data_IF_545774708363
#
_entry.id   IF_545774708363
#
_cell.length_a   1.000
_cell.length_b   1.000
_cell.length_c   1.000
_cell.angle_alpha   90.00
_cell.angle_beta   90.00
_cell.angle_gamma   90.00
#
_symmetry.space_group_name_H-M   'P 1'
#
loop_
_entity.id
_entity.type
_entity.pdbx_description
1 polymer ?
#
# COMPACT_ATOMS: atom_id res chain seq x y z
N UNK A 1 14.86 -17.73 4.47
CA UNK A 1 14.72 -17.12 3.55
C UNK A 1 15.88 -17.25 2.53
N UNK A 2 15.93 -17.54 1.02
CA UNK A 2 17.29 -17.32 -0.03
C UNK A 2 17.63 -16.09 -0.24
N UNK A 3 19.06 -16.10 0.55
CA UNK A 3 19.98 -14.89 0.21
C UNK A 3 20.36 -14.88 -1.40
N UNK A 4 20.15 -13.79 -1.46
CA UNK A 4 20.40 -13.31 -3.10
C UNK A 4 20.89 -11.99 -2.82
N UNK A 5 21.94 -11.91 -1.94
CA UNK A 5 22.99 -10.44 -2.05
C UNK A 5 24.09 -11.32 -2.80
N UNK A 6 24.37 -10.58 -3.80
CA UNK A 6 25.63 -10.77 -5.15
C UNK A 6 24.45 -11.34 -6.52
N UNK A 7 23.32 -11.87 -7.01
CA UNK A 7 23.12 -11.83 -8.02
C UNK A 7 22.65 -11.00 -8.71
N UNK A 8 23.06 -10.48 -10.23
CA UNK A 8 22.65 -9.56 -10.89
C UNK A 8 21.31 -9.75 -11.44
N UNK A 9 20.75 -8.13 -11.24
CA UNK A 9 19.46 -7.91 -11.92
C UNK A 9 19.64 -8.18 -13.04
N UNK A 10 19.17 -9.21 -14.18
CA UNK A 10 19.69 -9.00 -15.60
C UNK A 10 18.36 -9.28 -16.14
N UNK A 11 17.05 -9.26 -15.36
CA UNK A 11 15.93 -9.26 -16.50
C UNK A 11 14.50 -8.29 -15.97
N UNK A 12 15.23 -7.10 -16.93
CA UNK A 12 14.48 -5.55 -17.08
C UNK A 12 13.08 -5.50 -17.19
N UNK A 13 12.15 -4.81 -16.84
CA UNK A 13 11.06 -4.55 -17.65
C UNK A 13 11.45 -3.79 -18.52
N UNK A 14 10.16 -4.00 -19.74
CA UNK A 14 10.46 -3.09 -20.66
C UNK A 14 9.30 -1.69 -20.46
N UNK A 15 8.59 -1.84 -19.22
CA UNK A 15 7.44 -0.34 -18.92
C UNK A 15 7.75 0.18 -17.87
N UNK A 16 8.64 -0.17 -17.08
CA UNK A 16 9.30 0.93 -16.14
C UNK A 16 10.97 0.55 -15.77
N UNK A 17 11.53 1.30 -15.17
CA UNK A 17 13.15 1.08 -14.20
C UNK A 17 13.14 -0.43 -13.45
N UNK A 18 11.98 -1.23 -13.18
CA UNK A 18 12.34 -2.30 -12.59
C UNK A 18 13.03 -3.17 -13.09
N UNK A 19 13.79 -3.81 -12.11
CA UNK A 19 14.76 -5.01 -12.68
C UNK A 19 14.37 -6.36 -11.77
N UNK A 20 14.92 -7.48 -12.32
CA UNK A 20 14.22 -8.58 -11.45
C UNK A 20 15.76 -9.48 -11.57
N UNK A 21 16.01 -10.57 -10.22
CA UNK A 21 17.05 -11.77 -10.31
C UNK A 21 16.36 -12.88 -11.12
N UNK A 22 15.06 -12.95 -11.59
CA UNK A 22 14.71 -13.98 -12.33
C UNK A 22 13.70 -13.59 -13.21
N UNK A 23 13.21 -14.53 -14.27
CA UNK A 23 12.54 -14.03 -15.57
C UNK A 23 11.30 -14.29 -14.41
N UNK A 24 10.69 -15.51 -13.63
CA UNK A 24 9.85 -15.69 -13.09
C UNK A 24 8.84 -14.26 -12.13
N UNK A 25 9.63 -13.54 -11.75
CA UNK A 25 9.57 -12.41 -10.82
C UNK A 25 9.13 -11.03 -11.68
N UNK A 26 9.89 -11.01 -12.90
CA UNK A 26 9.66 -9.96 -14.00
C UNK A 26 8.33 -10.32 -14.53
N UNK A 27 7.84 -11.75 -14.40
CA UNK A 27 6.47 -12.59 -15.39
C UNK A 27 5.50 -11.87 -14.62
N UNK A 28 6.26 -12.09 -13.03
CA UNK A 28 4.98 -11.68 -12.00
C UNK A 28 4.53 -10.66 -12.09
N UNK A 29 5.59 -9.55 -12.31
CA UNK A 29 5.90 -7.98 -12.16
C UNK A 29 5.01 -7.34 -13.37
N UNK A 30 5.08 -8.28 -14.63
CA UNK A 30 4.28 -7.74 -15.92
C UNK A 30 2.83 -7.65 -15.82
N UNK A 31 2.40 -8.31 -15.06
CA UNK A 31 1.00 -8.10 -14.58
C UNK A 31 0.20 -7.00 -13.63
N UNK A 32 1.12 -6.00 -13.77
CA UNK A 32 0.64 -4.55 -13.01
C UNK A 32 1.01 -3.99 -14.01
N UNK A 33 1.22 -3.76 -14.98
CA UNK A 33 0.75 -3.17 -16.04
C UNK A 33 -0.05 -4.02 -16.94
N UNK A 34 -0.04 -4.97 -17.37
CA UNK A 34 -1.78 -5.46 -17.90
C UNK A 34 -2.63 -5.39 -17.20
N UNK A 35 -2.80 -5.03 -16.03
CA UNK A 35 -3.87 -4.95 -14.85
C UNK A 35 -4.71 -6.12 -14.49
N UNK A 36 -4.28 -7.20 -15.04
CA UNK A 36 -4.84 -8.51 -14.53
C UNK A 36 -4.41 -9.13 -13.21
N UNK A 37 -5.68 -8.99 -12.79
CA UNK A 37 -5.78 -9.45 -11.28
C UNK A 37 -6.34 -10.91 -11.02
N UNK A 38 -5.39 -12.31 -11.20
CA UNK A 38 -5.93 -13.17 -11.22
C UNK A 38 -6.65 -13.75 -9.92
N UNK A 39 -7.01 -13.58 -9.09
CA UNK A 39 -6.54 -13.57 -7.59
C UNK A 39 -8.17 -12.66 -7.40
N UNK A 40 -9.74 -13.74 -7.31
CA UNK A 40 -10.69 -12.55 -7.01
C UNK A 40 -11.18 -13.50 -5.37
N UNK A 41 -11.53 -12.55 -4.84
CA UNK A 41 -12.23 -12.88 -3.62
C UNK A 41 -13.72 -13.27 -3.52
N UNK A 42 -14.11 -14.32 -3.23
CA UNK A 42 -14.96 -14.94 -3.46
C UNK A 42 -16.27 -14.35 -2.75
N UNK A 43 -15.83 -13.78 -1.77
CA UNK A 43 -16.95 -12.92 -0.82
C UNK A 43 -17.53 -11.68 -1.00
N UNK A 44 -16.36 -10.93 -2.01
CA UNK A 44 -16.58 -9.48 -2.15
C UNK A 44 -16.36 -9.14 -3.45
N UNK A 45 -16.07 -10.13 -4.41
CA UNK A 45 -15.38 -10.21 -5.89
C UNK A 45 -14.43 -9.12 -6.18
N UNK A 46 -13.61 -8.70 -5.17
CA UNK A 46 -12.65 -8.12 -4.82
C UNK A 46 -11.20 -8.87 -5.83
N UNK A 47 -10.28 -8.22 -6.62
CA UNK A 47 -9.63 -8.70 -7.33
C UNK A 47 -8.19 -8.22 -6.97
N UNK A 48 -7.28 -9.45 -6.69
CA UNK A 48 -5.39 -8.91 -6.34
C UNK A 48 -4.89 -9.31 -7.54
N UNK A 49 -3.51 -8.92 -7.43
CA UNK A 49 -2.32 -9.42 -8.53
C UNK A 49 -1.89 -9.68 -7.52
N UNK A 50 -1.77 -10.34 -6.32
CA UNK A 50 -0.76 -11.69 -5.97
C UNK A 50 -1.57 -12.15 -4.83
N UNK A 51 -1.95 -13.92 -4.73
CA UNK A 51 -2.57 -14.47 -3.85
C UNK A 51 -2.10 -14.18 -2.21
N UNK A 52 -0.76 -13.99 -2.12
CA UNK A 52 -0.79 -13.42 -0.81
C UNK A 52 -1.67 -12.13 -0.21
N UNK A 53 -1.81 -10.91 -1.19
CA UNK A 53 -3.11 -9.97 -1.17
C UNK A 53 -4.38 -10.19 -0.60
N UNK A 54 -4.58 -11.41 -1.51
CA UNK A 54 -5.83 -11.89 -1.27
C UNK A 54 -5.91 -13.04 -0.11
N UNK A 55 -5.03 -13.36 0.26
CA UNK A 55 -5.52 -13.80 1.79
C UNK A 55 -5.07 -12.86 2.70
N UNK A 56 -4.61 -11.83 3.03
CA UNK A 56 -4.59 -11.00 4.01
C UNK A 56 -5.71 -10.09 3.92
N UNK A 57 -6.58 -10.13 2.59
CA UNK A 57 -7.55 -9.40 2.38
C UNK A 57 -8.97 -10.26 2.94
N UNK A 58 -8.40 -11.39 3.19
CA UNK A 58 -10.50 -11.98 3.54
C UNK A 58 -9.74 -12.27 5.06
N UNK A 59 -9.14 -11.80 5.55
CA UNK A 59 -9.30 -11.38 7.33
C UNK A 59 -10.26 -10.52 7.00
N UNK A 60 -10.53 -9.10 6.55
CA UNK A 60 -11.02 -8.08 6.65
C UNK A 60 -12.63 -8.77 6.85
N UNK A 61 -12.90 -10.45 6.11
CA UNK A 61 -14.27 -10.63 6.42
C UNK A 61 -14.44 -11.72 7.37
N UNK A 62 -13.57 -11.88 8.45
CA UNK A 62 -13.21 -13.34 9.33
C UNK A 62 -12.84 -12.41 10.39
N UNK A 63 -12.65 -11.08 10.23
CA UNK A 63 -12.18 -9.96 11.29
C UNK A 63 -10.92 -10.39 11.93
N UNK A 64 -10.16 -11.71 11.69
CA UNK A 64 -8.80 -11.94 11.83
C UNK A 64 -7.71 -11.31 12.38
N UNK A 65 -7.04 -11.37 13.20
CA UNK A 65 -6.13 -9.76 13.44
C UNK A 65 -5.04 -10.57 14.35
N UNK A 66 -4.34 -11.74 13.54
CA UNK A 66 -3.15 -12.55 14.16
C UNK A 66 -1.96 -11.93 14.34
N UNK A 67 -1.49 -10.79 14.25
CA UNK A 67 -0.51 -10.24 14.83
C UNK A 67 -0.66 -8.98 15.44
N UNK A 68 -0.82 -9.39 17.58
CA UNK A 68 -0.85 -8.62 18.15
C UNK A 68 0.27 -7.29 18.35
N UNK A 69 -0.05 -6.46 18.84
CA UNK A 69 0.96 -5.51 19.49
C UNK A 69 1.09 -5.86 20.68
N UNK A 70 2.45 -6.22 21.93
CA UNK A 70 3.09 -6.61 22.58
C UNK A 70 3.06 -5.14 23.72
N UNK A 71 2.66 -3.92 23.08
CA UNK A 71 2.72 -2.89 24.13
C UNK A 71 1.29 -1.86 24.34
N UNK A 72 0.51 -2.94 23.24
CA UNK A 72 -1.59 -2.59 23.87
C UNK A 72 -1.74 -3.49 23.24
N UNK A 73 -3.10 -3.62 23.36
CA UNK A 73 -4.36 -4.54 23.06
C UNK A 73 -5.03 -4.45 21.83
N UNK A 74 -4.04 -3.77 20.87
CA UNK A 74 -4.49 -3.92 19.57
C UNK A 74 -3.70 -4.76 18.71
N UNK A 75 -4.51 -5.80 17.89
CA UNK A 75 -4.13 -6.52 16.65
C UNK A 75 -4.09 -6.20 15.43
N UNK A 76 -3.31 -6.62 14.64
CA UNK A 76 -3.24 -6.73 13.25
C UNK A 76 -3.56 -7.66 12.32
N UNK A 77 -4.15 -6.95 10.70
CA UNK A 77 -4.78 -8.35 10.16
C UNK A 77 -2.92 -8.85 8.96
N UNK A 78 -2.22 -7.83 9.34
CA UNK A 78 -0.80 -8.12 8.35
C UNK A 78 0.30 -7.60 9.36
N UNK A 79 1.28 -8.41 9.01
CA UNK A 79 2.81 -7.70 10.11
C UNK A 79 3.08 -6.20 9.76
N UNK A 80 3.20 -5.94 8.54
CA UNK A 80 3.31 -4.85 8.05
C UNK A 80 2.54 -3.58 8.64
N UNK A 81 1.20 -3.90 8.85
CA UNK A 81 0.54 -3.08 9.69
C UNK A 81 0.63 -2.70 11.17
N UNK A 82 1.25 -4.26 11.63
CA UNK A 82 1.90 -4.29 12.93
C UNK A 82 3.24 -3.44 13.29
N UNK A 83 4.24 -2.98 12.04
CA UNK A 83 5.96 -2.17 12.13
C UNK A 83 5.27 -0.97 11.97
N UNK A 84 4.36 -0.13 11.12
CA UNK A 84 3.46 0.73 11.17
C UNK A 84 3.51 1.11 12.30
N UNK A 85 2.55 0.53 13.01
CA UNK A 85 1.94 0.60 14.37
C UNK A 85 2.72 0.47 15.23
N UNK A 86 3.52 -0.19 15.38
CA UNK A 86 4.94 0.34 16.40
C UNK A 86 5.66 1.29 16.87
N UNK A 87 5.59 1.60 15.47
CA UNK A 87 6.57 3.42 15.12
C UNK A 87 5.69 4.70 15.68
N UNK A 88 4.41 4.65 16.25
CA UNK A 88 3.63 5.10 17.35
C UNK A 88 4.25 5.02 18.91
N UNK A 89 4.49 3.59 19.40
CA UNK A 89 5.04 3.35 20.28
C UNK A 89 6.12 4.30 20.84
N UNK A 90 7.27 4.19 19.39
CA UNK A 90 8.63 4.36 19.84
C UNK A 90 8.97 6.22 19.43
N UNK A 91 7.60 6.47 18.57
CA UNK A 91 7.71 7.68 18.11
C UNK A 91 9.07 7.52 16.59
N UNK A 92 9.03 6.61 16.00
CA UNK A 92 9.85 6.94 14.92
C UNK A 92 9.33 7.34 13.45
N UNK A 93 10.06 8.27 13.02
CA UNK A 93 9.22 9.28 11.94
C UNK A 93 10.29 8.85 10.72
N UNK A 94 10.71 7.41 9.90
CA UNK A 94 11.52 7.61 8.77
C UNK A 94 11.19 8.53 7.69
N UNK A 95 10.06 8.67 7.75
CA UNK A 95 9.75 9.36 6.18
C UNK A 95 9.57 10.79 6.46
N UNK A 96 10.49 11.79 5.56
CA UNK A 96 10.41 13.13 6.10
C UNK A 96 9.81 13.64 4.92
N UNK A 97 8.98 14.95 4.78
CA UNK A 97 8.76 15.81 3.94
C UNK A 97 10.03 16.81 3.32
N UNK A 98 9.48 16.64 2.25
CA UNK A 98 10.68 17.37 1.05
C UNK A 98 10.70 18.63 1.59
N UNK A 99 9.15 19.23 1.66
CA UNK A 99 9.11 20.91 1.51
C UNK A 99 9.35 20.91 3.20
N UNK A 100 8.68 20.50 3.99
CA UNK A 100 8.21 21.08 5.46
C UNK A 100 9.14 20.44 6.39
N UNK A 101 10.24 19.38 5.59
CA UNK A 101 10.58 18.38 6.91
C UNK A 101 10.08 17.46 8.13
N UNK A 102 8.50 18.66 7.97
CA UNK A 102 7.94 16.90 8.67
C UNK A 102 8.08 15.40 8.70
N UNK A 103 7.97 14.71 9.67
CA UNK A 103 8.18 13.23 9.76
C UNK A 103 6.68 12.69 9.84
N UNK A 104 6.63 11.58 9.41
CA UNK A 104 5.77 10.14 9.24
C UNK A 104 6.13 9.19 9.35
N UNK A 105 5.10 8.20 9.62
CA UNK A 105 5.38 6.80 10.32
C UNK A 105 5.24 5.87 9.11
N UNK A 106 4.96 6.41 8.18
CA UNK A 106 4.42 5.33 6.60
C UNK A 106 4.74 6.41 5.40
N UNK A 107 5.01 5.71 4.36
CA UNK A 107 4.94 6.57 2.88
C UNK A 107 3.87 7.17 2.95
N UNK A 108 2.50 6.31 3.10
CA UNK A 108 1.16 6.30 2.79
C UNK A 108 1.26 7.91 3.01
N UNK A 109 1.06 7.93 4.83
CA UNK A 109 0.89 8.97 5.40
C UNK A 109 1.72 10.28 4.84
N UNK A 110 2.91 10.04 4.54
CA UNK A 110 3.64 10.87 3.83
C UNK A 110 2.79 11.39 2.10
N UNK A 111 2.67 10.72 1.86
CA UNK A 111 2.06 10.76 0.50
C UNK A 111 0.81 11.77 0.31
N UNK A 112 0.22 11.24 1.87
CA UNK A 112 -1.07 12.32 1.93
C UNK A 112 -0.76 13.48 2.13
N UNK A 113 0.00 13.59 2.80
CA UNK A 113 0.41 14.95 3.33
C UNK A 113 1.07 16.10 2.34
N UNK A 114 1.55 15.33 1.42
CA UNK A 114 2.74 16.03 0.20
C UNK A 114 1.07 17.11 -0.54
N UNK A 115 0.06 16.18 -0.36
CA UNK A 115 -0.77 16.94 -1.59
C UNK A 115 -1.44 18.41 -0.52
N UNK A 116 -1.24 18.77 0.86
CA UNK A 116 -1.26 19.99 1.41
C UNK A 116 -0.03 21.09 0.74
N UNK A 117 0.75 20.42 0.46
CA UNK A 117 1.90 21.44 -0.55
C UNK A 117 1.84 21.40 -2.21
N UNK A 118 1.24 20.57 -2.47
CA UNK A 118 0.94 20.68 -4.09
C UNK A 118 -0.27 20.70 -3.99
N UNK A 119 -1.33 21.28 -3.63
CA UNK A 119 -2.42 21.27 -3.75
C UNK A 119 -3.35 20.06 -4.42
N UNK A 120 -2.59 19.02 -4.85
CA UNK A 120 -3.68 17.96 -5.53
C UNK A 120 -4.91 17.34 -4.58
N UNK A 121 -6.12 17.45 -5.46
CA UNK A 121 -7.37 17.09 -5.28
C UNK A 121 -7.93 15.72 -5.95
N UNK A 122 -7.71 14.55 -5.48
CA UNK A 122 -7.77 13.58 -6.57
C UNK A 122 -8.81 12.97 -6.47
N UNK A 123 -9.79 13.53 -5.55
CA UNK A 123 -11.19 12.72 -5.09
C UNK A 123 -12.20 13.42 -5.54
N UNK A 124 -13.35 13.33 -6.66
CA UNK A 124 -14.18 14.47 -7.50
C UNK A 124 -14.96 13.56 -6.73
N UNK A 125 -16.66 14.68 -6.34
CA UNK A 125 -17.65 14.56 -6.21
C UNK A 125 -18.32 14.30 -7.03
N UNK A 126 -18.80 12.33 -7.49
CA UNK A 126 -20.05 12.47 -8.78
C UNK A 126 -21.04 12.57 -8.65
N UNK A 127 -21.45 13.11 -7.51
CA UNK A 127 -23.09 13.69 -7.52
C UNK A 127 -23.16 14.71 -8.18
N UNK A 128 -24.37 14.87 -9.24
CA UNK A 128 -24.82 16.04 -9.77
C UNK A 128 -24.85 17.64 -9.29
N UNK A 129 -23.91 17.95 -10.28
CA UNK A 129 -23.60 19.80 -9.40
C UNK A 129 -23.18 19.71 -8.56
N UNK A 130 -22.55 19.02 -7.83
CA UNK A 130 -21.42 19.31 -6.49
C UNK A 130 -20.45 19.96 -7.07
N UNK A 131 -19.26 18.92 -8.29
CA UNK A 131 -18.29 20.29 -9.20
C UNK A 131 -17.14 19.88 -7.71
N UNK A 132 -17.13 19.63 -6.29
CA UNK A 132 -16.07 19.82 -4.62
C UNK A 132 -14.90 18.80 -5.60
N UNK A 133 -13.71 19.09 -5.32
CA UNK A 133 -12.72 18.37 -5.17
C UNK A 133 -11.86 18.35 -3.97
N UNK A 134 -11.73 16.89 -3.49
CA UNK A 134 -10.73 16.56 -2.12
C UNK A 134 -9.15 15.97 -2.27
N UNK A 135 -8.91 16.35 -1.26
CA UNK A 135 -7.51 15.82 -0.83
C UNK A 135 -7.44 14.92 -0.48
N UNK A 136 -8.56 13.94 0.25
CA UNK A 136 -8.13 12.72 0.89
C UNK A 136 -9.87 12.12 0.68
N UNK A 137 -9.89 10.57 0.62
CA UNK A 137 -11.10 10.21 0.06
C UNK A 137 -12.01 10.09 1.27
N UNK A 138 -11.85 10.02 2.61
CA UNK A 138 -12.78 10.72 3.30
C UNK A 138 -13.79 11.57 3.63
N UNK A 139 -12.76 12.70 3.03
CA UNK A 139 -13.54 14.31 2.88
C UNK A 139 -14.54 14.06 1.81
N UNK A 140 -15.31 12.75 0.96
CA UNK A 140 -15.74 12.80 -0.08
C UNK A 140 -16.61 12.05 0.98
N UNK A 141 -18.14 13.03 1.12
CA UNK A 141 -19.16 12.43 1.89
C UNK A 141 -20.14 12.02 0.50
N UNK A 142 -19.82 10.80 0.36
CA UNK A 142 -21.05 9.56 -0.42
C UNK A 142 -22.44 9.79 0.27
#
# INVERSE_FOLDING_TARGET
RKNYEGMERKFVCNQCPSAFHTQAKLNSHARIHTGIKPHVCDECGKAFLVLNSLKVHKRIHTDERPYPCNECSKSFRSSSYLIVHKRLHSGEKPFICGFCKEGFYSTSYLAIHIRVHTGEKPYICDYDNCGEEFAQSFDLRI
#
